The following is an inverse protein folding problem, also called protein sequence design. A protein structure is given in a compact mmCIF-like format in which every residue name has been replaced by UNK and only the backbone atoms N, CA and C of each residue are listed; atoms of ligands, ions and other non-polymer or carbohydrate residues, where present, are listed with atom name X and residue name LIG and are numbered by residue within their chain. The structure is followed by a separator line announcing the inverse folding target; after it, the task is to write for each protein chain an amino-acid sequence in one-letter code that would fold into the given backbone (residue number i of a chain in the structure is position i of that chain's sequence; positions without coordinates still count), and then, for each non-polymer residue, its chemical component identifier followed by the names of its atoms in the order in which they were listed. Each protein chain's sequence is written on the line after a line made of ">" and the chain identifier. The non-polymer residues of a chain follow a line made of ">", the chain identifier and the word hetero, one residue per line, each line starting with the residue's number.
data_IF_948994162858
#
_entry.id   IF_948994162858
#
_cell.length_a   1.000
_cell.length_b   1.000
_cell.length_c   1.000
_cell.angle_alpha   90.00
_cell.angle_beta   90.00
_cell.angle_gamma   90.00
#
_symmetry.space_group_name_H-M   'P 1'
#
loop_
_entity.id
_entity.type
_entity.pdbx_description
1 polymer ?
#
# COMPACT_ATOMS: atom_id res chain seq x y z
N UNK A 1 10.41 6.47 -14.41
CA UNK A 1 11.64 5.68 -15.02
C UNK A 1 11.25 3.97 -15.25
N UNK A 2 10.30 3.65 -14.50
CA UNK A 2 9.65 2.04 -14.07
C UNK A 2 9.42 1.63 -15.87
N UNK A 3 8.79 2.81 -16.91
CA UNK A 3 8.36 2.24 -18.72
C UNK A 3 9.64 2.30 -19.13
N UNK A 4 11.11 2.60 -18.67
CA UNK A 4 12.57 2.49 -19.65
C UNK A 4 12.46 0.95 -18.91
N UNK A 5 12.53 1.00 -17.79
CA UNK A 5 12.95 -0.64 -17.27
C UNK A 5 12.11 -1.95 -18.09
N UNK A 6 10.95 -1.57 -18.21
CA UNK A 6 9.90 -2.27 -18.45
C UNK A 6 10.24 -2.74 -20.31
N UNK A 7 10.56 -1.48 -20.76
CA UNK A 7 11.27 -1.69 -22.26
C UNK A 7 12.64 -2.55 -22.56
N UNK A 8 13.07 -1.98 -21.67
CA UNK A 8 14.61 -2.66 -21.47
C UNK A 8 14.39 -4.33 -21.45
N UNK A 9 13.67 -4.36 -20.60
CA UNK A 9 13.67 -5.81 -20.71
C UNK A 9 11.94 -6.76 -21.18
N UNK A 10 11.60 -5.93 -21.97
CA UNK A 10 10.60 -6.60 -22.64
C UNK A 10 10.94 -7.64 -23.50
N UNK A 11 12.18 -7.51 -23.95
CA UNK A 11 12.55 -9.25 -24.99
C UNK A 11 12.70 -10.31 -23.78
N UNK A 12 12.78 -9.86 -22.18
CA UNK A 12 13.27 -11.27 -21.54
C UNK A 12 11.23 -11.80 -21.45
N UNK A 13 10.72 -10.90 -21.90
CA UNK A 13 8.95 -11.28 -21.26
C UNK A 13 8.95 -12.67 -21.91
N UNK A 14 8.38 -13.80 -21.01
CA UNK A 14 8.31 -14.87 -21.83
C UNK A 14 6.87 -15.69 -21.96
N UNK A 15 5.71 -14.70 -21.92
CA UNK A 15 4.56 -14.97 -22.27
C UNK A 15 3.97 -16.07 -21.30
N UNK A 16 4.77 -16.60 -20.03
CA UNK A 16 4.08 -17.26 -18.85
C UNK A 16 3.10 -16.65 -17.97
N UNK A 17 2.82 -15.39 -18.13
CA UNK A 17 2.24 -14.94 -16.92
C UNK A 17 1.94 -13.53 -17.73
N UNK A 18 0.51 -13.53 -17.57
CA UNK A 18 -0.08 -11.95 -18.10
C UNK A 18 0.77 -10.99 -18.18
N UNK A 19 0.89 -9.81 -18.91
CA UNK A 19 1.82 -9.29 -19.15
C UNK A 19 1.51 -7.78 -18.25
N UNK A 20 0.49 -7.91 -17.68
CA UNK A 20 0.12 -6.84 -16.63
C UNK A 20 0.86 -6.94 -14.90
N UNK A 21 1.08 -8.59 -14.81
CA UNK A 21 1.36 -8.83 -13.87
C UNK A 21 3.01 -9.11 -14.10
N UNK A 22 3.31 -9.07 -14.94
CA UNK A 22 4.94 -9.03 -15.11
C UNK A 22 5.88 -7.15 -15.42
N UNK A 23 4.78 -6.61 -15.53
CA UNK A 23 5.11 -5.25 -15.76
C UNK A 23 4.79 -4.84 -14.02
N UNK A 24 4.02 -4.90 -13.48
CA UNK A 24 3.30 -5.14 -11.89
C UNK A 24 4.68 -5.22 -11.13
N UNK A 25 5.21 -6.36 -11.42
CA UNK A 25 6.81 -6.90 -10.83
C UNK A 25 7.49 -6.29 -10.87
N UNK A 26 7.86 -5.50 -12.00
CA UNK A 26 9.03 -4.70 -12.66
C UNK A 26 8.97 -3.56 -11.75
N UNK A 27 7.60 -2.86 -11.73
CA UNK A 27 7.29 -1.53 -11.11
C UNK A 27 7.88 -1.76 -9.75
N UNK A 28 7.33 -2.77 -8.67
CA UNK A 28 7.47 -2.38 -7.61
C UNK A 28 8.69 -3.17 -7.01
N UNK A 29 9.76 -4.26 -8.34
CA UNK A 29 10.79 -4.66 -7.56
C UNK A 29 11.47 -3.37 -7.86
N UNK A 30 11.42 -2.12 -8.76
CA UNK A 30 11.95 -0.70 -8.93
C UNK A 30 11.48 0.03 -8.11
N UNK A 31 10.32 0.21 -7.13
CA UNK A 31 9.70 1.32 -6.08
C UNK A 31 10.55 0.45 -4.87
N UNK A 32 10.83 -0.78 -4.72
CA UNK A 32 11.40 -1.45 -3.59
C UNK A 32 12.87 -0.80 -3.43
N UNK A 33 12.88 -1.09 -4.57
CA UNK A 33 15.11 -0.91 -4.58
C UNK A 33 15.32 0.19 -4.47
N UNK A 34 14.39 1.12 -5.15
CA UNK A 34 14.68 2.61 -4.57
C UNK A 34 14.30 2.89 -3.02
N UNK A 35 13.66 2.44 -2.44
CA UNK A 35 13.11 3.03 -0.96
C UNK A 35 14.26 2.39 -0.10
N UNK A 36 14.95 0.99 -0.89
CA UNK A 36 16.09 0.32 0.10
C UNK A 36 16.84 1.56 0.15
N UNK A 37 17.71 1.66 -1.20
CA UNK A 37 18.76 2.61 -1.38
C UNK A 37 18.31 4.27 -0.53
N UNK A 38 17.49 4.88 -0.50
CA UNK A 38 17.03 5.75 0.48
C UNK A 38 17.44 5.61 1.94
N UNK A 39 16.98 4.66 2.14
CA UNK A 39 17.00 3.94 3.41
C UNK A 39 18.53 3.48 4.08
N UNK A 40 19.00 4.40 4.93
CA UNK A 40 20.53 3.35 5.33
C UNK A 40 19.76 2.67 7.00
N UNK A 41 18.67 1.68 7.13
CA UNK A 41 18.40 1.55 8.28
C UNK A 41 18.11 -0.01 8.16
N UNK A 42 18.22 -1.29 8.56
CA UNK A 42 17.18 -2.15 8.84
C UNK A 42 16.24 -2.17 9.60
N UNK A 43 14.69 -2.05 8.94
CA UNK A 43 13.80 -1.88 9.53
C UNK A 43 13.10 -3.41 10.54
N UNK A 44 13.48 -4.06 11.44
CA UNK A 44 12.46 -5.23 12.05
C UNK A 44 12.12 -5.84 11.38
N UNK A 45 13.16 -7.24 11.16
CA UNK A 45 12.44 -8.50 11.32
C UNK A 45 11.41 -8.58 12.06
N UNK A 46 10.57 -9.32 12.19
CA UNK A 46 9.28 -10.19 13.05
C UNK A 46 8.66 -8.89 14.09
N UNK A 47 7.94 -8.24 13.35
CA UNK A 47 6.58 -8.05 14.53
C UNK A 47 5.46 -8.86 14.45
N UNK A 48 4.96 -9.80 15.20
CA UNK A 48 3.93 -10.64 15.79
C UNK A 48 2.71 -9.62 15.43
N UNK A 49 1.64 -9.75 14.83
CA UNK A 49 0.08 -9.03 15.47
C UNK A 49 -0.33 -9.85 16.24
N UNK A 50 -0.52 -9.20 17.25
CA UNK A 50 -1.79 -9.58 18.62
C UNK A 50 -2.68 -9.97 18.10
N UNK A 51 -3.42 -10.98 17.99
CA UNK A 51 -4.84 -11.27 17.86
C UNK A 51 -6.34 -9.70 18.02
N UNK A 52 -5.76 -9.11 18.54
CA UNK A 52 -6.38 -7.24 18.62
C UNK A 52 -6.06 -6.34 17.55
N UNK A 53 -4.94 -7.05 16.91
CA UNK A 53 -4.52 -6.36 15.86
C UNK A 53 -5.35 -6.88 14.19
N UNK A 54 -5.62 -8.35 14.26
CA UNK A 54 -5.71 -9.13 13.19
C UNK A 54 -7.67 -8.58 13.36
N UNK A 55 -8.38 -8.93 14.33
CA UNK A 55 -9.47 -8.70 14.10
C UNK A 55 -9.83 -6.96 14.12
N UNK A 56 -9.16 -5.77 13.90
CA UNK A 56 -9.41 -4.51 13.67
C UNK A 56 -9.30 -4.43 11.39
N UNK A 57 -8.56 -5.01 11.24
CA UNK A 57 -7.94 -5.27 9.88
C UNK A 57 -9.31 -6.14 9.39
N UNK A 58 -10.51 -6.83 9.88
CA UNK A 58 -10.97 -7.52 9.19
C UNK A 58 -12.77 -6.64 9.52
N UNK A 59 -12.44 -5.97 10.40
CA UNK A 59 -14.13 -5.27 11.03
C UNK A 59 -14.05 -4.05 9.95
N UNK A 60 -13.21 -3.32 8.92
CA UNK A 60 -12.79 -2.52 7.98
C UNK A 60 -13.09 -2.11 6.72
N UNK A 61 -14.09 -3.66 6.30
CA UNK A 61 -13.90 -4.42 4.88
C UNK A 61 -15.72 -3.81 4.20
N UNK A 62 -16.36 -3.22 5.25
CA UNK A 62 -17.82 -3.05 4.90
C UNK A 62 -18.61 -1.62 4.68
N UNK A 63 -18.16 -0.96 3.83
CA UNK A 63 -19.31 -0.21 3.62
C UNK A 63 -18.89 0.92 2.54
N UNK A 64 -19.41 0.32 1.58
CA UNK A 64 -19.24 1.35 -0.05
C UNK A 64 -20.82 2.28 -0.34
N UNK A 65 -20.94 3.23 -0.05
CA UNK A 65 -22.17 3.83 -0.07
C UNK A 65 -21.91 4.48 -1.57
N UNK A 66 -22.75 4.95 -2.18
CA UNK A 66 -22.74 5.96 -3.47
C UNK A 66 -22.26 7.17 -3.16
N UNK A 67 -21.45 7.91 -3.41
CA UNK A 67 -20.76 8.96 -3.45
C UNK A 67 -21.32 10.01 -4.19
N UNK A 68 -21.77 11.40 -4.20
CA UNK A 68 -22.26 12.52 -4.99
C UNK A 68 -20.88 12.94 -6.14
N UNK A 69 -20.23 13.49 -7.24
CA UNK A 69 -19.37 13.58 -7.72
C UNK A 69 -18.59 14.66 -6.65
N UNK A 70 -19.06 15.77 -5.98
CA UNK A 70 -18.05 16.84 -5.41
C UNK A 70 -17.62 15.79 -4.16
N UNK A 71 -18.48 15.11 -3.44
CA UNK A 71 -18.11 14.58 -2.07
C UNK A 71 -16.64 13.32 -2.34
N UNK A 72 -17.00 13.20 -4.16
CA UNK A 72 -15.88 11.78 -4.58
C UNK A 72 -14.37 12.88 -4.48
N UNK A 73 -14.48 13.84 -4.79
CA UNK A 73 -13.32 14.84 -5.54
C UNK A 73 -12.50 14.91 -4.07
N UNK A 74 -13.56 15.79 -2.77
CA UNK A 74 -13.33 16.10 -1.71
C UNK A 74 -12.54 14.57 -1.20
N UNK A 75 -13.58 13.21 -1.18
CA UNK A 75 -12.69 12.68 -0.41
C UNK A 75 -11.57 11.94 -0.95
N UNK A 76 -11.42 11.97 -2.44
CA UNK A 76 -9.98 11.70 -3.00
C UNK A 76 -8.60 12.36 -2.59
N UNK A 77 -9.18 13.63 -2.25
CA UNK A 77 -7.87 14.98 -1.68
C UNK A 77 -7.31 14.53 -0.28
N UNK A 78 -8.85 14.40 0.25
CA UNK A 78 -8.69 13.52 1.52
C UNK A 78 -7.47 12.11 1.84
N UNK A 79 -8.09 11.15 1.29
CA UNK A 79 -7.19 10.23 0.89
C UNK A 79 -5.79 10.41 0.55
N UNK A 80 -5.55 11.45 -0.66
CA UNK A 80 -4.41 11.58 -1.21
C UNK A 80 -3.35 12.03 0.20
N UNK A 81 -4.37 13.14 1.13
CA UNK A 81 -3.50 13.72 2.01
C UNK A 81 -3.07 13.05 2.70
N UNK A 82 -4.03 11.80 3.11
CA UNK A 82 -3.52 10.71 4.43
C UNK A 82 -2.57 9.76 3.80
N UNK A 83 -2.88 9.35 2.49
CA UNK A 83 -1.61 8.61 2.32
C UNK A 83 -0.06 9.19 1.87
N UNK A 84 0.35 10.89 2.08
CA UNK A 84 1.04 11.81 1.65
C UNK A 84 2.15 11.46 3.75
N UNK A 85 1.33 11.28 4.08
CA UNK A 85 1.89 10.96 5.59
C UNK A 85 2.23 9.99 6.24
N UNK A 86 1.97 8.85 5.21
CA UNK A 86 2.85 7.59 5.24
C UNK A 86 4.49 7.51 4.85
N UNK A 87 4.64 6.18 5.34
CA UNK A 87 6.06 5.81 4.88
C UNK A 87 6.13 5.50 3.38
N UNK A 88 7.12 5.22 2.20
CA UNK A 88 6.95 4.81 1.26
C UNK A 88 6.53 3.45 1.49
N UNK A 89 7.01 2.73 1.90
CA UNK A 89 6.52 0.82 2.31
C UNK A 89 5.29 1.05 2.85
N UNK A 90 4.77 1.98 3.92
CA UNK A 90 3.19 1.61 4.19
C UNK A 90 2.71 1.95 3.15
N UNK A 91 2.44 3.12 2.61
CA UNK A 91 2.12 3.58 1.32
C UNK A 91 1.93 2.48 0.48
N UNK A 92 2.92 1.78 -0.16
CA UNK A 92 2.97 0.83 -1.06
C UNK A 92 1.81 -0.05 -0.67
N UNK A 93 1.99 -0.82 0.79
CA UNK A 93 0.88 -1.86 1.43
C UNK A 93 0.14 -1.64 1.13
N UNK A 94 -0.74 -0.60 1.31
CA UNK A 94 -1.88 0.42 1.52
C UNK A 94 -2.83 0.21 0.04
N UNK A 95 -1.73 0.51 -1.00
CA UNK A 95 -1.69 0.66 -2.29
C UNK A 95 -1.91 -0.56 -2.63
N UNK A 96 -1.43 -1.59 -2.93
CA UNK A 96 -1.55 -3.18 -3.43
C UNK A 96 -3.09 -3.29 -2.74
N UNK A 97 -2.72 -3.45 -1.40
CA UNK A 97 -4.18 -4.27 -0.68
C UNK A 97 -5.72 -3.67 -0.84
N UNK A 98 -5.44 -1.87 -1.11
CA UNK A 98 -6.99 -1.38 -0.84
C UNK A 98 -7.19 -0.72 -2.15
N UNK A 99 -6.31 0.01 -3.01
CA UNK A 99 -6.28 0.47 -4.41
C UNK A 99 -6.22 -0.55 -5.53
N UNK A 100 -5.60 -1.47 -5.24
CA UNK A 100 -5.62 -2.92 -6.62
C UNK A 100 -6.15 -4.09 -6.13
N UNK A 101 -6.74 -4.09 -4.64
CA UNK A 101 -7.19 -5.37 -4.54
C UNK A 101 -6.43 -6.42 -4.36
N UNK A 102 -5.83 -6.15 -4.09
CA UNK A 102 -4.22 -7.49 -4.17
C UNK A 102 -4.37 -8.38 -2.56
N UNK A 103 -4.66 -9.82 -3.22
CA UNK A 103 -4.64 -10.67 -1.76
C UNK A 103 -3.01 -10.13 -0.94
N UNK A 104 -2.75 -11.27 0.39
CA UNK A 104 -1.58 -10.76 1.13
C UNK A 104 -0.60 -11.92 0.35
N UNK A 105 -1.31 -12.97 -0.37
CA UNK A 105 -0.19 -13.62 -1.31
C UNK A 105 -0.06 -13.22 -2.07
N UNK A 106 -0.58 -12.55 -2.92
CA UNK A 106 -0.32 -11.77 -4.34
C UNK A 106 0.96 -10.54 -3.74
N UNK A 107 0.58 -10.46 -2.82
CA UNK A 107 1.81 -8.92 -2.64
C UNK A 107 3.29 -9.89 -2.00
N UNK A 108 2.58 -11.20 -1.65
CA UNK A 108 3.97 -11.70 -1.06
C UNK A 108 4.95 -11.90 -2.09
N UNK A 109 4.02 -12.35 -3.42
CA UNK A 109 4.85 -12.90 -4.76
C UNK A 109 5.25 -11.70 -5.20
N UNK A 110 5.11 -10.41 -5.17
CA UNK A 110 4.80 -9.11 -5.81
C UNK A 110 6.64 -8.49 -5.07
N UNK A 111 6.28 -8.81 -3.87
CA UNK A 111 7.63 -7.75 -3.15
C UNK A 111 8.46 -8.81 -2.27
N UNK A 112 8.57 -9.51 -1.99
CA UNK A 112 9.13 -10.57 -1.40
C UNK A 112 8.99 -10.81 0.32
N UNK A 113 7.51 -10.10 0.57
CA UNK A 113 7.31 -9.66 1.81
C UNK A 113 6.60 -11.02 2.62
N UNK A 114 7.02 -11.33 3.88
CA UNK A 114 6.43 -12.32 4.37
C UNK A 114 4.55 -11.69 5.09
N UNK A 115 3.84 -12.38 4.83
CA UNK A 115 2.33 -12.41 4.94
C UNK A 115 2.15 -11.27 6.33
N UNK A 116 3.31 -11.73 7.51
CA UNK A 116 3.14 -10.91 8.62
C UNK A 116 3.79 -9.60 8.51
N UNK A 117 4.94 -9.13 7.28
CA UNK A 117 5.12 -7.71 7.52
C UNK A 117 4.27 -7.55 6.41
N UNK A 118 3.35 -7.94 5.49
CA UNK A 118 2.36 -7.29 4.81
C UNK A 118 1.08 -6.77 6.21
N UNK A 119 0.80 -7.63 6.72
CA UNK A 119 -0.27 -6.78 7.73
C UNK A 119 0.04 -6.11 8.62
N UNK A 120 1.79 -6.08 8.91
CA UNK A 120 2.38 -5.34 10.19
C UNK A 120 2.23 -3.56 9.31
N UNK A 121 2.61 -3.69 8.19
CA UNK A 121 2.43 -2.48 7.46
C UNK A 121 1.34 -1.95 6.71
N UNK A 122 0.15 -2.70 6.69
CA UNK A 122 -1.30 -2.41 6.74
C UNK A 122 -1.69 -1.54 7.67
N UNK A 123 -1.32 -2.54 8.68
CA UNK A 123 -1.66 -2.24 10.39
C UNK A 123 -1.51 -0.74 10.76
N UNK A 124 0.25 -0.12 10.27
CA UNK A 124 0.74 1.06 11.12
C UNK A 124 -0.11 2.31 10.12
N UNK A 125 -0.36 1.66 8.56
CA UNK A 125 -0.72 2.76 7.69
C UNK A 125 -1.77 2.99 7.85
N UNK A 126 -2.29 2.39 8.69
CA UNK A 126 -3.95 2.77 8.83
C UNK A 126 -4.14 3.53 10.00
N UNK A 127 -3.28 2.88 11.33
CA UNK A 127 -3.28 3.65 12.52
C UNK A 127 -2.54 5.14 12.08
N UNK A 128 -1.55 5.12 11.56
CA UNK A 128 -1.18 6.52 11.33
C UNK A 128 -2.43 7.40 10.39
N UNK A 129 -2.92 6.41 9.57
CA UNK A 129 -3.95 7.50 8.68
C UNK A 129 -5.18 7.86 9.78
N UNK A 130 -5.79 7.09 10.55
CA UNK A 130 -6.79 7.13 11.32
C UNK A 130 -6.63 8.24 12.34
N UNK A 131 -4.77 8.38 13.30
CA UNK A 131 -4.67 9.73 13.67
C UNK A 131 -4.95 10.55 13.00
N UNK A 132 -4.29 10.70 11.94
CA UNK A 132 -4.30 12.31 11.14
C UNK A 132 -5.86 12.33 11.21
N UNK A 133 -6.59 11.80 10.25
CA UNK A 133 -8.10 12.20 10.23
C UNK A 133 -8.50 12.89 11.63
N UNK A 134 -7.98 11.91 12.49
CA UNK A 134 -8.56 12.51 14.14
C UNK A 134 -8.47 14.43 13.73
N UNK A 135 -6.61 14.02 13.90
CA UNK A 135 -6.60 15.94 13.87
C UNK A 135 -7.04 16.59 13.16
N UNK A 136 -7.21 16.15 11.68
CA UNK A 136 -8.13 17.18 10.54
C UNK A 136 -9.44 17.17 11.36
N UNK A 137 -9.84 16.50 11.74
CA UNK A 137 -11.51 16.34 12.36
C UNK A 137 -11.58 17.55 13.17
N UNK A 138 -10.88 17.23 14.14
CA UNK A 138 -10.10 18.00 15.49
C UNK A 138 -10.11 19.51 15.03
N UNK A 139 -9.46 19.88 13.95
CA UNK A 139 -9.25 21.54 13.77
C UNK A 139 -10.45 21.66 12.88
N UNK A 140 -11.32 20.81 12.23
CA UNK A 140 -12.47 21.95 11.83
C UNK A 140 -13.82 21.96 12.52
N UNK A 141 -13.90 21.33 14.08
CA UNK A 141 -14.66 21.71 14.90
C UNK A 141 -13.98 22.99 15.47
N UNK A 142 -13.09 23.66 15.77
CA UNK A 142 -12.58 25.43 16.40
C UNK A 142 -12.97 26.15 14.83
#
# INVERSE_FOLDING_TARGET
>A
MIFIRVFQKLSQFSGKVPLEHWVSRIAVNTCLNQIAAEKVRPELRHADLSEEEQAVVENLASSSEELSPDRRLASRQLVEHLLSALKPVERLAIDLLYLQGRSVEEIRKLTGWSAALVKVRAFRARKKMKDQLAKISAKEKL
#
